data_IF_080165733465
#
_entry.id   IF_080165733465
#
_cell.length_a   1.000
_cell.length_b   1.000
_cell.length_c   1.000
_cell.angle_alpha   90.00
_cell.angle_beta   90.00
_cell.angle_gamma   90.00
#
_symmetry.space_group_name_H-M   'P 1'
#
loop_
_entity.id
_entity.type
_entity.pdbx_description
1 polymer ?
#
# COMPACT_ATOMS: atom_id res chain seq x y z
N UNK A 1 2.94 4.70 34.27
CA UNK A 1 3.09 5.77 33.06
C UNK A 1 2.22 6.27 32.72
N UNK A 2 2.28 7.36 32.23
CA UNK A 2 1.49 8.47 31.35
C UNK A 2 1.78 8.27 30.36
N UNK A 3 0.70 8.11 29.45
CA UNK A 3 0.73 7.52 27.98
C UNK A 3 1.03 9.28 27.49
N UNK A 4 2.10 8.99 26.23
CA UNK A 4 2.78 9.99 25.61
C UNK A 4 2.01 9.81 24.20
N UNK A 5 2.06 11.17 23.65
CA UNK A 5 1.35 11.45 22.17
C UNK A 5 2.53 10.98 21.79
N UNK A 6 2.54 10.23 20.36
CA UNK A 6 3.86 9.96 19.46
C UNK A 6 3.82 11.07 18.45
N UNK A 7 3.06 12.31 18.05
CA UNK A 7 3.35 13.12 17.17
C UNK A 7 3.59 14.70 17.97
N UNK A 8 3.01 14.79 19.31
CA UNK A 8 3.32 15.75 19.88
C UNK A 8 4.33 16.13 21.61
N UNK A 9 4.21 14.39 21.77
CA UNK A 9 5.39 14.18 22.80
C UNK A 9 4.52 14.69 23.95
N UNK A 10 3.30 15.19 24.22
CA UNK A 10 2.42 15.41 25.54
C UNK A 10 1.80 14.30 26.18
N UNK A 11 1.66 14.56 27.34
CA UNK A 11 0.33 13.56 27.68
C UNK A 11 -0.62 13.36 27.21
N UNK A 12 -1.36 12.15 26.84
CA UNK A 12 -2.87 12.00 26.72
C UNK A 12 -3.47 11.63 27.50
N UNK A 13 -4.93 11.80 27.86
CA UNK A 13 -5.77 11.92 28.36
C UNK A 13 -6.56 11.01 28.00
N UNK A 14 -7.60 10.18 28.84
CA UNK A 14 -8.35 8.96 28.28
C UNK A 14 -9.58 9.52 27.51
N UNK A 15 -9.76 11.00 27.77
CA UNK A 15 -11.15 11.59 26.95
C UNK A 15 -10.36 11.75 25.36
N UNK A 16 -9.14 11.87 25.26
CA UNK A 16 -8.47 12.24 23.91
C UNK A 16 -7.69 10.51 23.32
N UNK A 17 -7.62 9.98 24.35
CA UNK A 17 -6.82 8.67 23.98
C UNK A 17 -7.09 8.10 22.64
N UNK A 18 -6.09 7.99 21.49
CA UNK A 18 -6.64 7.26 20.52
C UNK A 18 -5.34 5.89 20.15
N UNK A 19 -5.29 5.00 20.80
CA UNK A 19 -4.59 3.46 20.53
C UNK A 19 -4.44 3.35 18.73
N UNK A 20 -3.56 3.68 18.50
CA UNK A 20 -3.15 3.07 16.89
C UNK A 20 -1.71 2.45 16.77
N UNK A 21 -1.42 1.83 15.88
CA UNK A 21 -0.21 1.46 15.22
C UNK A 21 0.92 1.48 16.68
N UNK A 22 0.48 0.20 18.06
CA UNK A 22 0.97 0.67 18.52
C UNK A 22 1.45 1.56 20.12
N UNK A 23 0.90 2.75 19.64
CA UNK A 23 0.97 4.36 20.19
C UNK A 23 0.14 4.98 20.36
N UNK A 24 -0.09 5.61 21.45
CA UNK A 24 -0.73 7.13 21.89
C UNK A 24 -0.99 7.98 21.10
N UNK A 25 -1.97 8.23 20.76
CA UNK A 25 -2.35 10.00 19.99
C UNK A 25 -3.27 10.41 20.93
N UNK A 26 -3.29 11.69 20.49
CA UNK A 26 -4.63 12.73 20.57
C UNK A 26 -5.94 12.69 19.52
N UNK A 27 -6.99 13.28 19.71
CA UNK A 27 -7.97 13.30 18.65
C UNK A 27 -7.39 14.10 17.80
N UNK A 28 -7.04 15.22 17.90
CA UNK A 28 -6.60 16.07 17.28
C UNK A 28 -4.99 16.15 16.68
N UNK A 29 -4.39 15.34 17.39
CA UNK A 29 -3.03 15.12 16.94
C UNK A 29 -2.71 14.17 15.68
N UNK A 30 -4.21 13.09 15.50
CA UNK A 30 -4.34 11.95 14.47
C UNK A 30 -4.59 12.50 13.48
N UNK A 31 -3.96 13.30 12.45
CA UNK A 31 -4.15 13.40 11.28
C UNK A 31 -3.15 13.01 10.27
N UNK A 32 -3.45 13.27 8.93
CA UNK A 32 -3.23 12.80 7.69
C UNK A 32 -1.48 13.62 7.70
N UNK A 33 -0.44 13.05 7.53
CA UNK A 33 0.96 13.54 7.52
C UNK A 33 1.11 14.78 6.22
N UNK A 34 0.06 13.93 4.89
CA UNK A 34 0.16 14.91 3.96
C UNK A 34 -0.93 16.34 3.79
N UNK A 35 -2.24 15.43 3.91
CA UNK A 35 -2.92 16.80 4.19
C UNK A 35 -3.80 17.81 5.13
N UNK A 36 -2.69 17.17 6.79
CA UNK A 36 -2.80 17.88 7.77
C UNK A 36 -4.68 17.14 8.04
N UNK A 37 -5.32 16.50 7.41
CA UNK A 37 -6.74 16.34 7.46
C UNK A 37 -6.68 15.36 8.75
N UNK A 38 -7.74 15.73 10.11
CA UNK A 38 -7.83 14.49 10.76
C UNK A 38 -8.75 13.61 10.56
N UNK A 39 -8.06 12.24 10.94
CA UNK A 39 -8.43 10.97 11.01
C UNK A 39 -9.33 10.60 11.85
N UNK A 40 -10.03 9.88 11.58
CA UNK A 40 -11.13 8.80 12.55
C UNK A 40 -10.41 7.45 12.40
N UNK A 41 -10.63 6.67 13.77
CA UNK A 41 -10.28 5.10 13.85
C UNK A 41 -10.75 4.53 12.65
N UNK A 42 -11.94 5.03 12.08
CA UNK A 42 -12.61 4.11 11.07
C UNK A 42 -11.92 4.42 9.15
N UNK A 43 -11.95 5.56 9.42
CA UNK A 43 -10.87 5.74 8.27
C UNK A 43 -9.12 6.28 8.46
N UNK A 44 -8.50 5.84 8.79
CA UNK A 44 -7.07 5.85 9.08
C UNK A 44 -6.57 4.53 8.32
N UNK A 45 -5.51 4.80 7.85
CA UNK A 45 -4.49 3.45 7.53
C UNK A 45 -3.56 4.21 7.46
N UNK A 46 -2.81 2.99 8.49
CA UNK A 46 -1.64 3.12 8.96
C UNK A 46 -0.45 2.42 7.68
N UNK A 47 0.63 3.70 7.26
CA UNK A 47 2.03 3.12 7.09
C UNK A 47 2.96 3.92 7.54
N UNK A 48 4.14 2.57 7.71
CA UNK A 48 5.47 3.02 7.88
C UNK A 48 5.55 4.04 9.58
N UNK A 49 4.44 3.24 10.43
CA UNK A 49 4.33 3.81 11.81
C UNK A 49 3.80 5.48 11.72
N UNK A 50 3.22 5.75 10.69
CA UNK A 50 2.70 7.22 10.59
C UNK A 50 1.28 7.03 10.08
N UNK A 51 -0.12 7.89 10.22
CA UNK A 51 -1.43 8.08 9.62
C UNK A 51 -1.44 8.62 8.46
N UNK A 52 -2.15 8.25 7.71
CA UNK A 52 -2.26 8.58 6.25
C UNK A 52 -3.96 8.59 6.28
N UNK A 53 -4.42 9.19 5.25
CA UNK A 53 -5.92 9.08 5.04
C UNK A 53 -6.18 8.19 3.35
N UNK A 54 -7.24 7.90 3.37
CA UNK A 54 -7.64 6.95 2.39
C UNK A 54 -7.22 7.54 0.66
N UNK A 55 -6.78 8.41 0.91
CA UNK A 55 -6.50 9.41 -0.21
C UNK A 55 -4.63 9.06 -0.78
N UNK A 56 -4.50 9.91 0.73
CA UNK A 56 -2.43 9.71 0.34
C UNK A 56 -2.14 8.54 0.67
N UNK A 57 -2.96 7.67 1.04
CA UNK A 57 -2.53 6.14 1.55
C UNK A 57 -1.67 5.26 0.53
N UNK A 58 -0.53 4.90 0.86
CA UNK A 58 0.16 4.02 -0.84
C UNK A 58 -0.47 2.66 -1.16
N UNK A 59 -0.73 2.94 -1.86
CA UNK A 59 -1.64 1.82 -2.70
C UNK A 59 -0.79 0.80 -2.89
N UNK A 60 0.09 -0.06 -2.29
CA UNK A 60 0.70 -0.87 -3.38
C UNK A 60 -0.37 -1.29 -4.36
N UNK A 61 0.08 -0.66 -5.91
CA UNK A 61 -0.47 -1.19 -6.78
C UNK A 61 0.33 -2.32 -6.68
N UNK A 62 0.05 -3.67 -6.85
CA UNK A 62 0.51 -4.65 -7.37
C UNK A 62 -0.45 -4.58 -9.38
N UNK A 63 0.66 -3.57 -9.70
CA UNK A 63 0.67 -3.43 -11.13
C UNK A 63 1.00 -4.91 -11.58
N UNK A 64 0.26 -5.78 -12.26
CA UNK A 64 0.34 -7.12 -12.72
C UNK A 64 0.93 -6.46 -13.91
N UNK A 65 2.41 -7.45 -14.18
CA UNK A 65 3.38 -7.64 -14.95
C UNK A 65 4.63 -6.17 -15.05
N UNK A 66 5.54 -6.73 -14.53
CA UNK A 66 6.82 -6.23 -14.67
C UNK A 66 7.07 -6.32 -15.92
N UNK A 67 7.24 -5.83 -17.37
CA UNK A 67 8.14 -6.03 -18.87
C UNK A 67 9.22 -7.14 -17.61
N UNK A 68 8.97 -8.38 -18.08
CA UNK A 68 10.30 -8.96 -17.49
C UNK A 68 10.58 -9.50 -19.34
N UNK A 69 12.51 -9.32 -19.41
CA UNK A 69 12.50 -9.82 -20.82
C UNK A 69 11.85 -11.30 -21.47
N UNK A 70 11.79 -12.63 -20.09
CA UNK A 70 11.18 -13.58 -20.23
C UNK A 70 9.66 -13.59 -21.17
N UNK A 71 8.93 -12.52 -20.80
CA UNK A 71 7.21 -12.41 -21.03
C UNK A 71 7.74 -12.11 -22.46
N UNK A 72 8.67 -11.47 -23.01
CA UNK A 72 8.73 -10.85 -24.41
C UNK A 72 9.21 -12.18 -25.34
N UNK A 73 10.06 -12.86 -24.69
CA UNK A 73 10.25 -14.28 -25.13
C UNK A 73 9.45 -15.17 -25.12
N UNK A 74 8.45 -14.92 -24.57
CA UNK A 74 7.36 -16.19 -24.51
C UNK A 74 6.84 -15.92 -25.28
N UNK A 75 6.09 -14.67 -25.50
CA UNK A 75 5.27 -13.90 -26.88
C UNK A 75 5.93 -14.93 -28.76
N UNK A 76 7.72 -14.52 -28.53
CA UNK A 76 7.92 -15.10 -29.69
C UNK A 76 8.07 -16.22 -30.00
N UNK A 77 8.40 -16.89 -28.46
CA UNK A 77 8.06 -18.49 -29.07
C UNK A 77 6.97 -18.86 -29.24
N UNK A 78 6.00 -18.65 -29.00
CA UNK A 78 4.74 -18.76 -29.18
C UNK A 78 4.08 -18.60 -31.07
N UNK A 79 4.56 -17.47 -31.19
CA UNK A 79 4.78 -17.25 -32.41
C UNK A 79 5.68 -18.27 -33.56
N UNK A 80 6.64 -18.49 -32.99
CA UNK A 80 7.63 -19.21 -34.35
C UNK A 80 6.88 -20.78 -33.80
N UNK A 81 6.02 -21.20 -33.02
CA UNK A 81 5.82 -22.36 -33.03
C UNK A 81 4.78 -22.86 -33.74
N UNK A 82 3.67 -21.68 -33.36
CA UNK A 82 2.63 -21.85 -34.54
C UNK A 82 2.63 -21.25 -36.20
N UNK A 83 3.71 -21.82 -36.58
CA UNK A 83 4.52 -21.78 -38.20
C UNK A 83 5.11 -23.00 -38.49
N UNK A 84 5.48 -24.16 -37.56
CA UNK A 84 5.96 -25.13 -37.69
C UNK A 84 4.87 -26.35 -38.24
N UNK A 85 3.64 -26.22 -37.49
CA UNK A 85 2.31 -26.93 -37.68
C UNK A 85 1.46 -27.27 -38.89
N UNK A 86 2.14 -26.59 -39.82
CA UNK A 86 1.61 -26.08 -41.19
C UNK A 86 2.55 -26.97 -42.28
N UNK A 87 2.11 -28.10 -41.93
CA UNK A 87 2.73 -28.84 -43.55
C UNK A 87 4.31 -29.42 -43.71
N UNK A 88 4.27 -30.24 -44.50
CA UNK A 88 3.23 -31.55 -44.66
C UNK A 88 3.85 -32.87 -44.37
N UNK A 89 3.10 -33.87 -43.87
CA UNK A 89 3.74 -35.18 -43.59
C UNK A 89 3.68 -36.00 -45.17
N UNK A 90 5.05 -36.86 -45.32
CA UNK A 90 4.46 -37.44 -46.96
C UNK A 90 4.51 -38.84 -46.79
N UNK A 91 3.33 -39.04 -47.57
CA UNK A 91 2.97 -40.59 -48.17
C UNK A 91 2.25 -40.16 -49.42
#
# INVERSE_FOLDING_TARGET
MNPHCARCGKIVYATEKVTCLDKYWHKGCFHCEVCKMTLNMNSYKGYEKKPYCNSHYPKQTFTSVADTPENLRLRQQSELQSQHDSKPGPQ
#
